data_IF_562565604302
#
_entry.id   IF_562565604302
#
_cell.length_a   1.000
_cell.length_b   1.000
_cell.length_c   1.000
_cell.angle_alpha   90.00
_cell.angle_beta   90.00
_cell.angle_gamma   90.00
#
_symmetry.space_group_name_H-M   'P 1'
#
loop_
_entity.id
_entity.type
_entity.pdbx_description
1 polymer ?
#
# COMPACT_ATOMS: atom_id res chain seq x y z
N UNK A 1 -1.74 0.01 25.42
CA UNK A 1 -2.59 0.80 23.99
C UNK A 1 -2.77 -0.50 23.52
N UNK A 2 -3.98 -0.42 22.66
CA UNK A 2 -4.60 -1.73 22.10
C UNK A 2 -3.67 -1.62 20.51
N UNK A 3 -3.55 -3.21 20.55
CA UNK A 3 -3.62 -3.61 19.49
C UNK A 3 -4.79 -3.56 18.32
N UNK A 4 -4.50 -3.22 16.98
CA UNK A 4 -5.57 -2.94 16.12
C UNK A 4 -5.72 -3.76 15.17
N UNK A 5 -6.80 -4.55 14.75
CA UNK A 5 -6.88 -6.14 13.88
C UNK A 5 -7.80 -5.21 12.69
N UNK A 6 -7.45 -5.64 11.58
CA UNK A 6 -8.23 -5.30 10.65
C UNK A 6 -8.10 -6.50 9.40
N UNK A 7 -9.25 -6.89 8.86
CA UNK A 7 -9.53 -7.45 7.66
C UNK A 7 -9.06 -7.07 6.27
N UNK A 8 -8.23 -7.31 5.84
CA UNK A 8 -7.86 -6.65 4.62
C UNK A 8 -8.57 -7.38 3.74
N UNK A 9 -9.09 -7.04 2.17
CA UNK A 9 -8.51 -7.81 0.92
C UNK A 9 -7.34 -8.21 0.71
N UNK A 10 -7.07 -9.28 -0.33
CA UNK A 10 -5.61 -9.45 -0.71
C UNK A 10 -6.23 -8.74 -2.87
N UNK A 11 -5.54 -7.36 -2.73
CA UNK A 11 -5.84 -7.00 -4.37
C UNK A 11 -4.92 -7.57 -5.25
N UNK A 12 -5.96 -8.21 -6.00
CA UNK A 12 -5.37 -8.63 -7.53
C UNK A 12 -5.95 -8.20 -8.61
N UNK A 13 -5.23 -7.01 -8.81
CA UNK A 13 -5.85 -6.35 -10.09
C UNK A 13 -5.97 -6.85 -11.05
N UNK A 14 -7.58 -7.53 -11.45
CA UNK A 14 -8.13 -7.43 -13.17
C UNK A 14 -8.73 -6.77 -13.81
N UNK A 15 -9.37 -5.96 -12.94
CA UNK A 15 -10.39 -5.11 -13.05
C UNK A 15 -9.82 -4.02 -13.65
N UNK A 16 -9.81 -3.12 -14.40
CA UNK A 16 -9.94 -1.33 -14.37
C UNK A 16 -9.97 -0.47 -13.02
N UNK A 17 -11.01 -0.85 -12.73
CA UNK A 17 -11.61 -0.43 -11.63
C UNK A 17 -11.97 -1.27 -10.63
N UNK A 18 -11.85 -1.05 -9.38
CA UNK A 18 -12.56 -2.00 -8.02
C UNK A 18 -12.83 -1.18 -7.12
N UNK A 19 -13.49 -1.95 -6.20
CA UNK A 19 -13.26 -1.68 -4.26
C UNK A 19 -13.66 -2.50 -3.95
N UNK A 20 -13.27 -2.87 -2.43
CA UNK A 20 -13.60 -3.43 -1.75
C UNK A 20 -14.26 -2.64 -0.44
N UNK A 21 -14.59 -3.29 0.73
CA UNK A 21 -14.67 -3.01 1.96
C UNK A 21 -13.79 -3.67 2.81
N UNK A 22 -13.30 -3.06 4.08
CA UNK A 22 -12.08 -3.48 4.91
C UNK A 22 -12.85 -3.56 6.42
N UNK A 23 -12.86 -4.46 7.11
CA UNK A 23 -13.48 -4.87 8.27
C UNK A 23 -12.37 -4.24 9.59
N UNK A 24 -13.10 -4.54 10.58
CA UNK A 24 -12.62 -4.94 11.84
C UNK A 24 -12.30 -6.53 11.86
N UNK A 25 -12.33 -6.67 13.08
CA UNK A 25 -11.77 -8.67 13.80
C UNK A 25 -12.88 -9.25 13.39
N UNK A 26 -14.26 -8.49 13.65
CA UNK A 26 -15.69 -9.10 14.04
C UNK A 26 -16.35 -9.20 12.19
N UNK A 27 -15.44 -8.80 10.81
CA UNK A 27 -15.95 -8.47 9.49
C UNK A 27 -16.90 -6.94 9.35
N UNK A 28 -16.90 -6.08 10.51
CA UNK A 28 -18.05 -5.08 10.29
C UNK A 28 -17.05 -4.15 9.70
N UNK A 29 -17.88 -3.89 8.34
CA UNK A 29 -17.36 -2.68 7.54
C UNK A 29 -16.64 -1.28 8.66
N UNK A 30 -15.61 -1.19 8.33
CA UNK A 30 -15.23 -0.25 8.80
C UNK A 30 -14.53 0.92 7.59
N UNK A 31 -13.87 1.08 7.01
CA UNK A 31 -12.99 1.63 5.66
C UNK A 31 -13.55 0.69 4.59
N UNK A 32 -13.06 1.40 3.48
CA UNK A 32 -13.82 1.41 1.86
C UNK A 32 -12.49 1.22 1.66
N UNK A 33 -11.58 0.61 0.44
CA UNK A 33 -10.77 0.88 -0.65
C UNK A 33 -11.08 0.82 -2.25
N UNK A 34 -11.16 1.87 -3.30
CA UNK A 34 -10.99 1.89 -4.01
C UNK A 34 -9.58 1.49 -5.04
N UNK A 35 -9.48 0.68 -6.00
CA UNK A 35 -8.50 1.22 -6.94
C UNK A 35 -8.57 1.21 -8.75
N UNK A 36 -7.48 1.72 -9.13
CA UNK A 36 -7.83 1.60 -10.04
C UNK A 36 -6.03 1.35 -11.05
N UNK A 37 -6.51 0.70 -11.95
CA UNK A 37 -4.85 0.25 -12.93
C UNK A 37 -5.03 1.60 -14.24
N UNK A 38 -4.08 2.26 -13.73
CA UNK A 38 -3.81 3.41 -14.99
C UNK A 38 -3.49 2.92 -16.34
N UNK A 39 -4.86 2.72 -17.26
CA UNK A 39 -4.60 1.99 -18.40
C UNK A 39 -2.97 2.45 -19.72
N UNK A 40 -2.93 3.85 -19.25
CA UNK A 40 -1.65 4.58 -20.06
C UNK A 40 -0.79 5.47 -18.71
N UNK A 41 0.04 6.20 -18.75
CA UNK A 41 0.94 7.01 -18.20
C UNK A 41 0.01 8.24 -18.93
N UNK A 42 -1.25 8.47 -17.86
CA UNK A 42 -1.41 9.98 -18.19
C UNK A 42 -0.37 11.31 -18.08
N UNK A 43 -0.23 11.71 -19.32
CA UNK A 43 0.96 12.87 -18.78
C UNK A 43 0.80 13.78 -17.71
N UNK A 44 -0.12 13.78 -16.82
CA UNK A 44 -0.66 14.63 -15.65
C UNK A 44 0.75 13.99 -14.54
N UNK A 45 1.28 15.63 -14.06
CA UNK A 45 2.42 15.13 -13.08
C UNK A 45 1.97 14.40 -11.53
N UNK A 46 2.52 14.06 -11.08
CA UNK A 46 2.25 13.50 -9.14
C UNK A 46 1.30 14.85 -8.68
N UNK A 47 0.54 13.46 -8.34
CA UNK A 47 -1.08 14.19 -7.83
C UNK A 47 -1.86 14.62 -8.94
N UNK A 48 -1.95 14.52 -10.31
CA UNK A 48 -3.00 14.91 -10.83
C UNK A 48 -3.89 13.77 -10.61
N UNK A 49 -5.38 14.16 -10.58
CA UNK A 49 -6.69 13.33 -10.27
C UNK A 49 -6.56 11.34 -11.15
N UNK A 50 -6.08 11.66 -12.03
CA UNK A 50 -6.09 10.53 -13.08
C UNK A 50 -4.77 9.81 -13.04
N UNK A 51 -3.77 9.78 -11.59
CA UNK A 51 -2.87 9.04 -11.53
C UNK A 51 -3.18 8.32 -10.45
N UNK A 52 -3.81 8.89 -9.58
CA UNK A 52 -4.57 8.08 -8.60
C UNK A 52 -5.10 6.37 -8.74
N UNK A 53 -4.28 5.51 -7.82
CA UNK A 53 -4.44 4.46 -8.38
C UNK A 53 -4.69 3.12 -7.33
N UNK A 54 -4.70 4.11 -5.87
CA UNK A 54 -5.37 3.47 -4.85
C UNK A 54 -6.00 4.63 -3.68
N UNK A 55 -6.95 4.56 -3.49
CA UNK A 55 -7.84 5.31 -2.29
C UNK A 55 -8.28 4.73 -1.53
N UNK A 56 -7.82 4.90 -0.27
CA UNK A 56 -8.63 4.69 0.92
C UNK A 56 -9.62 5.74 1.75
N UNK A 57 -10.74 5.32 2.03
CA UNK A 57 -11.97 6.11 2.57
C UNK A 57 -12.81 5.45 3.79
N UNK A 58 -13.35 6.31 4.67
CA UNK A 58 -14.17 5.72 5.46
C UNK A 58 -15.95 5.94 4.59
N UNK A 59 -17.05 5.69 5.39
CA UNK A 59 -18.30 6.28 5.09
C UNK A 59 -18.30 7.46 4.60
N UNK A 60 -17.63 9.01 5.10
CA UNK A 60 -18.01 10.40 5.04
C UNK A 60 -16.81 10.33 4.35
N UNK A 61 -15.72 10.18 3.92
CA UNK A 61 -14.58 11.17 3.73
C UNK A 61 -13.07 10.34 3.02
N UNK A 62 -12.29 10.76 1.73
CA UNK A 62 -11.37 10.57 1.75
C UNK A 62 -10.18 10.62 3.02
N UNK A 63 -9.39 9.41 3.06
CA UNK A 63 -8.53 9.65 4.02
C UNK A 63 -7.01 9.60 3.56
N UNK A 64 -6.70 9.02 2.58
CA UNK A 64 -5.55 8.68 1.96
C UNK A 64 -5.59 8.05 0.91
N UNK A 65 -4.66 8.48 -0.10
CA UNK A 65 -4.20 7.65 -1.37
C UNK A 65 -3.25 7.53 -1.85
N UNK A 66 -2.91 6.76 -2.92
CA UNK A 66 -1.97 6.28 -3.67
C UNK A 66 -1.43 7.34 -4.79
N UNK A 67 -1.01 7.62 -5.58
CA UNK A 67 -0.92 8.23 -7.09
C UNK A 67 0.38 6.98 -7.40
N UNK A 68 0.30 7.12 -8.97
CA UNK A 68 1.78 6.40 -9.43
C UNK A 68 3.02 7.46 -9.75
N UNK A 69 3.93 7.18 -8.58
CA UNK A 69 4.99 8.06 -8.97
C UNK A 69 6.25 7.42 -9.97
N UNK A 70 7.57 8.54 -10.31
CA UNK A 70 8.40 7.97 -11.01
C UNK A 70 9.13 7.03 -10.42
N UNK A 71 10.04 5.74 -11.12
CA UNK A 71 10.97 5.15 -10.15
C UNK A 71 10.87 4.03 -9.26
N UNK A 72 10.27 3.21 -9.74
CA UNK A 72 9.31 2.27 -8.71
C UNK A 72 8.41 2.40 -7.36
N UNK A 73 7.97 3.60 -7.52
CA UNK A 73 7.55 4.34 -6.34
C UNK A 73 6.10 4.69 -6.54
N UNK A 74 5.54 4.80 -5.51
CA UNK A 74 3.97 5.50 -5.16
C UNK A 74 4.12 7.03 -4.13
N UNK A 75 3.51 7.76 -4.56
CA UNK A 75 3.32 9.02 -3.63
C UNK A 75 2.36 8.72 -3.35
N UNK A 76 2.35 8.82 -1.66
CA UNK A 76 0.95 8.74 -1.03
C UNK A 76 0.37 10.45 -0.77
N UNK A 77 -0.50 10.46 -1.11
CA UNK A 77 -1.37 11.62 -0.66
C UNK A 77 -2.24 11.96 0.34
N UNK A 78 -2.55 12.83 1.28
CA UNK A 78 -3.13 13.01 2.49
C UNK A 78 -5.14 13.39 1.76
N UNK A 79 -5.88 13.59 2.66
CA UNK A 79 -7.19 13.54 2.46
C UNK A 79 -7.16 14.34 1.66
N UNK A 80 -6.04 16.24 1.86
CA UNK A 80 -6.78 17.47 0.67
C UNK A 80 -5.97 16.98 -0.31
N UNK A 81 -5.82 15.77 -0.72
CA UNK A 81 -4.66 15.65 -1.82
C UNK A 81 -3.02 15.80 -2.29
N UNK A 82 -2.67 17.01 -0.84
CA UNK A 82 -0.99 16.93 -1.05
C UNK A 82 -0.47 15.61 -0.54
N UNK A 83 0.96 15.72 -1.17
CA UNK A 83 2.14 14.13 -0.88
C UNK A 83 2.04 14.72 0.67
N UNK A 84 2.01 13.15 0.95
CA UNK A 84 3.00 13.32 2.55
C UNK A 84 4.14 12.23 2.87
N UNK A 85 4.10 11.00 2.00
CA UNK A 85 5.01 9.88 1.73
C UNK A 85 4.97 9.49 0.48
N UNK A 86 6.12 8.51 0.35
CA UNK A 86 6.08 7.78 -1.06
C UNK A 86 6.49 6.20 0.16
N UNK A 87 6.30 5.58 -1.13
CA UNK A 87 6.39 3.69 -0.74
C UNK A 87 7.28 3.48 -2.54
N UNK A 88 8.33 2.95 -1.89
CA UNK A 88 9.27 2.78 -2.58
C UNK A 88 9.54 1.52 -2.76
N UNK A 89 9.52 0.60 -4.12
CA UNK A 89 10.45 -0.98 -3.88
C UNK A 89 12.40 -0.60 -3.82
N UNK A 90 12.22 -1.56 -2.99
CA UNK A 90 13.82 -1.49 -2.44
C UNK A 90 14.92 -2.14 -3.70
N UNK A 91 16.19 -1.46 -4.40
CA UNK A 91 17.26 -1.94 -5.21
C UNK A 91 17.04 -3.78 -5.37
N UNK A 92 17.20 -4.17 -3.92
CA UNK A 92 17.14 -5.80 -3.81
C UNK A 92 16.07 -6.64 -4.32
N UNK A 93 14.64 -5.50 -4.65
CA UNK A 93 13.46 -6.76 -5.13
C UNK A 93 12.64 -7.26 -3.91
N UNK A 94 13.29 -7.21 -2.74
CA UNK A 94 13.17 -8.12 -1.58
C UNK A 94 11.97 -7.12 -0.61
N UNK A 95 11.71 -6.32 -0.91
CA UNK A 95 10.38 -5.48 -0.14
C UNK A 95 10.49 -4.01 -0.83
N UNK A 96 10.24 -3.00 0.10
CA UNK A 96 9.67 -1.44 -0.46
C UNK A 96 9.77 -1.03 1.42
N UNK A 97 9.99 0.45 1.22
CA UNK A 97 10.55 1.38 2.13
C UNK A 97 9.72 2.52 1.92
N UNK A 98 8.50 2.81 3.17
CA UNK A 98 8.06 4.37 3.27
C UNK A 98 8.63 5.22 3.99
N UNK A 99 8.77 6.31 2.94
CA UNK A 99 9.26 7.41 3.60
C UNK A 99 8.21 8.33 3.64
N UNK A 100 8.18 8.94 5.18
CA UNK A 100 6.84 10.25 5.36
C UNK A 100 7.65 11.31 5.68
N UNK A 101 6.76 12.59 5.31
CA UNK A 101 7.55 13.67 5.10
C UNK A 101 8.07 13.87 6.14
N UNK A 102 7.89 13.67 7.63
CA UNK A 102 8.93 13.78 8.86
C UNK A 102 10.47 13.24 8.56
N UNK A 103 10.52 12.12 7.64
CA UNK A 103 11.98 11.52 7.69
C UNK A 103 11.49 10.36 8.44
N UNK A 104 10.52 10.17 8.67
CA UNK A 104 10.57 8.76 8.97
C UNK A 104 10.18 7.67 7.92
N UNK A 105 11.33 6.35 8.43
CA UNK A 105 11.31 5.25 7.49
C UNK A 105 10.74 4.02 7.79
N UNK A 106 9.68 3.48 7.18
CA UNK A 106 9.54 2.45 7.91
C UNK A 106 9.61 1.37 6.73
N UNK A 107 10.46 0.04 6.89
CA UNK A 107 10.73 -0.93 5.76
C UNK A 107 9.91 -1.66 6.06
N UNK A 108 8.98 -2.70 4.77
CA UNK A 108 8.03 -3.63 4.82
C UNK A 108 9.16 -4.71 4.08
N UNK A 109 8.75 -6.20 4.57
CA UNK A 109 9.02 -6.92 3.52
C UNK A 109 8.18 -8.28 3.38
N UNK A 110 8.30 -9.48 2.69
CA UNK A 110 7.87 -10.67 2.76
C UNK A 110 8.29 -11.67 3.89
N UNK A 111 7.65 -12.24 4.26
CA UNK A 111 8.57 -13.59 4.88
C UNK A 111 8.31 -14.87 4.13
N UNK A 112 8.71 -15.96 4.73
CA UNK A 112 9.35 -17.27 3.53
C UNK A 112 7.47 -17.90 3.50
N UNK A 113 6.37 -17.19 4.15
CA UNK A 113 5.01 -17.77 3.74
C UNK A 113 4.29 -17.18 2.65
N UNK A 114 5.07 -15.84 2.34
CA UNK A 114 4.58 -14.84 1.54
C UNK A 114 3.51 -13.77 3.05
N UNK A 115 3.80 -13.45 3.63
CA UNK A 115 2.94 -12.56 4.51
C UNK A 115 3.88 -11.37 4.68
N UNK A 116 2.88 -10.36 4.26
CA UNK A 116 3.97 -9.05 4.70
C UNK A 116 4.35 -8.85 6.33
N UNK A 117 5.42 -7.90 6.93
CA UNK A 117 6.07 -7.74 8.01
C UNK A 117 6.30 -5.92 7.14
N UNK A 118 6.22 -5.50 8.66
CA UNK A 118 6.60 -3.74 8.74
C UNK A 118 7.41 -3.63 9.85
N UNK A 119 8.61 -3.13 9.87
CA UNK A 119 9.45 -2.78 10.91
C UNK A 119 9.85 -1.18 10.95
N UNK A 120 9.89 -0.41 12.03
CA UNK A 120 10.98 0.67 12.17
C UNK A 120 12.51 0.41 11.45
N UNK A 121 13.71 1.42 11.53
CA UNK A 121 14.80 1.63 11.63
C UNK A 121 15.72 0.84 12.32
N UNK A 122 14.73 0.53 13.50
CA UNK A 122 15.49 0.04 14.82
C UNK A 122 14.61 -1.49 14.90
N UNK A 123 14.28 -2.09 13.81
CA UNK A 123 13.88 -3.76 13.49
C UNK A 123 12.69 -3.57 14.36
N UNK A 124 11.97 -2.76 15.36
CA UNK A 124 10.67 -3.00 15.83
C UNK A 124 9.68 -3.16 14.78
N UNK A 125 8.74 -4.24 15.34
CA UNK A 125 7.73 -4.92 14.34
C UNK A 125 6.75 -3.64 14.61
N UNK A 126 5.85 -2.86 13.89
CA UNK A 126 4.74 -2.03 13.61
C UNK A 126 3.71 -2.84 13.65
N UNK A 127 3.59 -3.42 12.20
CA UNK A 127 2.59 -4.59 11.51
C UNK A 127 2.81 -5.76 11.14
N UNK A 128 2.06 -6.68 10.94
CA UNK A 128 2.07 -7.86 10.31
C UNK A 128 0.87 -8.30 9.64
N UNK A 129 0.67 -9.42 8.41
CA UNK A 129 -0.21 -9.91 7.73
C UNK A 129 -0.15 -11.15 8.58
N UNK A 130 -1.49 -11.78 8.62
CA UNK A 130 -1.32 -13.59 8.79
C UNK A 130 -2.62 -13.85 7.54
N UNK A 131 -2.28 -14.97 7.20
CA UNK A 131 -3.41 -15.59 6.29
C UNK A 131 -4.73 -16.21 7.43
N UNK A 132 -6.08 -15.76 6.42
CA UNK A 132 -7.14 -16.60 7.18
C UNK A 132 -7.22 -17.84 7.08
N UNK A 133 -7.51 -18.74 7.43
CA UNK A 133 -8.11 -19.95 6.95
C UNK A 133 -9.10 -20.08 6.38
N UNK A 134 -9.15 -21.07 5.16
CA UNK A 134 -10.09 -20.87 4.41
C UNK A 134 -10.32 -19.95 3.35
N UNK A 135 -9.93 -18.78 3.24
CA UNK A 135 -10.12 -17.15 3.26
C UNK A 135 -9.00 -16.90 2.19
N UNK A 136 -8.28 -17.41 1.27
CA UNK A 136 -7.55 -16.97 0.72
C UNK A 136 -7.47 -15.05 0.22
N UNK A 137 -8.49 -14.89 -0.17
CA UNK A 137 -8.87 -13.60 -0.59
C UNK A 137 -9.03 -12.49 0.42
N UNK A 138 -8.29 -12.79 1.08
CA UNK A 138 -8.27 -11.76 2.52
C UNK A 138 -7.15 -12.14 3.46
N UNK A 139 -6.61 -11.07 3.82
CA UNK A 139 -5.71 -11.25 5.64
C UNK A 139 -6.04 -10.68 6.48
N UNK A 140 -5.52 -10.91 7.51
CA UNK A 140 -5.60 -10.19 9.27
C UNK A 140 -4.75 -9.41 9.02
N UNK A 141 -4.88 -7.62 9.14
CA UNK A 141 -3.54 -6.96 9.50
C UNK A 141 -3.41 -6.99 10.92
N UNK A 142 -2.56 -7.18 11.33
CA UNK A 142 -2.30 -6.69 12.81
C UNK A 142 -1.24 -5.43 13.45
N UNK A 143 -1.94 -4.74 13.55
CA UNK A 143 -0.98 -3.19 14.02
C UNK A 143 -0.42 -2.96 15.60
N UNK A 144 0.60 -2.46 15.72
CA UNK A 144 1.13 -1.81 16.90
C UNK A 144 0.53 -0.92 17.53
N UNK A 145 0.65 -0.83 19.07
CA UNK A 145 0.06 -0.05 19.49
C UNK A 145 0.89 1.46 19.35
N UNK A 146 0.07 2.85 18.55
CA UNK A 146 0.37 4.43 19.10
C UNK A 146 0.84 3.73 17.00
N UNK A 147 0.63 2.92 16.11
CA UNK A 147 1.07 3.10 14.93
C UNK A 147 0.12 3.47 14.10
N UNK A 148 -0.27 4.12 13.04
CA UNK A 148 -1.18 4.94 11.91
C UNK A 148 -1.18 3.40 11.16
N UNK A 149 -2.98 3.54 12.00
CA UNK A 149 -3.75 2.43 11.23
C UNK A 149 -3.81 2.71 9.61
N UNK A 150 -4.35 3.93 9.22
CA UNK A 150 -4.57 4.44 7.81
C UNK A 150 -3.19 4.37 7.25
N UNK A 151 -2.25 4.45 7.74
CA UNK A 151 -0.90 4.45 6.86
C UNK A 151 -0.58 3.29 6.65
N UNK A 152 -0.06 2.52 7.43
CA UNK A 152 -0.15 0.85 7.30
C UNK A 152 -1.24 -0.04 6.18
N UNK A 153 -2.67 0.36 6.66
CA UNK A 153 -3.65 -0.15 5.98
C UNK A 153 -3.56 0.20 4.63
N UNK A 154 -3.03 1.82 4.01
CA UNK A 154 -2.94 1.91 3.10
C UNK A 154 -1.49 1.10 1.98
N UNK A 155 -0.32 1.03 3.00
CA UNK A 155 0.81 0.85 2.22
C UNK A 155 0.71 -0.88 2.01
N UNK A 156 0.27 -1.43 2.66
CA UNK A 156 0.18 -2.95 2.24
C UNK A 156 -1.00 -3.07 1.49
N UNK A 157 -1.87 -2.74 1.37
CA UNK A 157 -2.87 -2.67 -0.16
C UNK A 157 -1.90 -2.33 -1.40
N UNK A 158 -1.23 -0.94 -0.75
CA UNK A 158 -0.45 -0.24 -2.25
C UNK A 158 0.38 -1.31 -2.59
N UNK A 159 1.21 -2.16 -2.26
CA UNK A 159 2.15 -3.06 -2.02
C UNK A 159 1.59 -4.40 -3.04
N UNK A 160 0.14 -5.12 -2.63
CA UNK A 160 -0.30 -5.93 -3.36
C UNK A 160 -0.73 -4.99 -5.26
N UNK A 161 -0.96 -4.15 -4.89
CA UNK A 161 -1.29 -3.48 -6.25
C UNK A 161 0.03 -3.29 -7.06
N UNK A 162 1.21 -3.06 -6.51
CA UNK A 162 2.13 -3.10 -7.00
C UNK A 162 2.93 -4.38 -7.74
N UNK A 163 2.64 -5.09 -6.99
CA UNK A 163 3.12 -6.38 -7.35
C UNK A 163 2.13 -7.43 -8.15
N UNK A 164 1.25 -7.01 -8.32
CA UNK A 164 -0.16 -7.40 -8.99
C UNK A 164 -0.15 -6.87 -10.77
N UNK A 165 0.75 -5.33 -10.39
CA UNK A 165 0.38 -4.17 -11.81
C UNK A 165 1.35 -4.60 -13.02
N UNK A 166 0.70 -5.04 -14.49
CA UNK A 166 1.63 -5.20 -15.59
C UNK A 166 2.72 -4.74 -15.02
N UNK A 167 3.87 -5.57 -15.86
CA UNK A 167 5.10 -5.61 -15.76
C UNK A 167 5.20 -3.55 -17.07
N UNK A 168 4.66 -3.60 -17.72
CA UNK A 168 4.71 -2.11 -18.62
C UNK A 168 4.20 -1.12 -17.70
N UNK A 169 3.58 -1.30 -17.00
CA UNK A 169 3.20 -0.27 -16.06
C UNK A 169 4.13 -0.27 -14.79
N UNK A 170 4.75 -0.80 -14.58
CA UNK A 170 5.97 -0.99 -13.58
C UNK A 170 7.12 0.26 -14.37
N UNK A 171 7.57 1.08 -13.79
CA UNK A 171 8.94 1.69 -14.36
C UNK A 171 10.00 0.80 -14.78
N UNK A 172 10.74 1.45 -16.02
CA UNK A 172 11.59 0.65 -16.55
C UNK A 172 12.65 0.47 -15.45
N UNK A 173 12.72 -1.19 -15.58
CA UNK A 173 14.17 -1.55 -15.09
C UNK A 173 15.54 -0.56 -15.91
N UNK A 174 15.75 0.41 -15.31
CA UNK A 174 17.27 0.97 -15.42
C UNK A 174 17.95 -0.03 -16.09
N UNK A 175 18.62 -0.74 -17.34
CA UNK A 175 19.74 -1.14 -17.21
C UNK A 175 20.97 -0.78 -16.49
N UNK A 176 20.95 -1.45 -15.83
CA UNK A 176 22.25 -1.06 -15.24
C UNK A 176 23.40 -1.68 -15.76
N UNK A 177 23.52 -1.17 -16.99
CA UNK A 177 24.97 -1.37 -17.73
C UNK A 177 25.99 -0.34 -16.92
N UNK A 178 26.48 -0.86 -16.16
CA UNK A 178 28.09 -0.66 -15.27
C UNK A 178 28.56 -0.71 -16.44
N UNK A 179 29.20 0.18 -16.79
CA UNK A 179 30.81 0.46 -17.60
C UNK A 179 31.71 0.31 -16.53
#
# INVERSE_FOLDING_TARGET
>A
EKECILVLPRLYPQAALAEANIGDAARNPILRVSWSIPLRRSQGGPGSPGNRCLTLSSTAACIASCSMGPGKSMTILNASGKPFGAISAQESGLGFTITTRPGSEVILGLDEDGELGAVDKDNQVLAFTEAIPGNSAHRRLCIGPGVDVGLMTLAFLAIDLYEHMPPELQPPMGSADCL
#
